data_IF_730082992839
#
_entry.id   IF_730082992839
#
_cell.length_a   1.000
_cell.length_b   1.000
_cell.length_c   1.000
_cell.angle_alpha   90.00
_cell.angle_beta   90.00
_cell.angle_gamma   90.00
#
_symmetry.space_group_name_H-M   'P 1'
#
loop_
_entity.id
_entity.type
_entity.pdbx_description
1 polymer ?
#
# COMPACT_ATOMS: atom_id res chain seq x y z
N UNK A 1 -19.89 7.93 12.20
CA UNK A 1 -18.54 7.52 11.97
C UNK A 1 -17.65 7.62 12.81
N UNK A 2 -16.98 8.96 13.48
CA UNK A 2 -16.08 8.77 15.02
C UNK A 2 -15.05 9.47 14.20
N UNK A 3 -14.69 9.87 12.81
CA UNK A 3 -13.57 9.56 12.00
C UNK A 3 -12.47 11.86 12.24
N UNK A 4 -11.61 11.62 12.13
CA UNK A 4 -10.89 12.94 11.89
C UNK A 4 -10.46 13.30 10.94
N UNK A 5 -10.78 12.31 9.77
CA UNK A 5 -10.20 12.55 8.75
C UNK A 5 -10.40 11.53 7.80
N UNK A 6 -9.96 11.88 6.41
CA UNK A 6 -10.04 10.74 5.48
C UNK A 6 -8.71 10.29 4.90
N UNK A 7 -8.51 9.27 4.02
CA UNK A 7 -7.38 8.88 3.42
C UNK A 7 -8.16 9.03 1.81
N UNK A 8 -7.13 9.21 0.85
CA UNK A 8 -7.95 9.46 -1.07
C UNK A 8 -7.14 8.06 -1.12
N UNK A 9 -7.82 7.00 -1.72
CA UNK A 9 -7.08 5.57 -1.87
C UNK A 9 -6.64 5.76 -3.24
N UNK A 10 -7.65 5.92 -3.95
CA UNK A 10 -7.34 6.73 -5.17
C UNK A 10 -6.44 8.01 -5.74
N UNK A 11 -5.48 7.44 -6.38
CA UNK A 11 -4.77 8.96 -6.89
C UNK A 11 -4.98 9.54 -7.49
N UNK A 12 -6.35 8.73 -8.72
CA UNK A 12 -6.72 9.95 -9.50
C UNK A 12 -8.02 10.98 -8.86
N UNK A 13 -8.37 10.94 -7.53
CA UNK A 13 -9.24 11.71 -6.70
C UNK A 13 -8.48 12.84 -6.25
N UNK A 14 -6.92 12.78 -5.76
CA UNK A 14 -6.28 13.82 -6.03
C UNK A 14 -6.19 14.75 -7.12
N UNK A 15 -6.46 16.19 -6.28
CA UNK A 15 -6.97 16.90 -7.34
C UNK A 15 -5.35 17.54 -8.34
N UNK A 16 -5.86 17.64 -9.26
CA UNK A 16 -4.72 17.66 -10.24
C UNK A 16 -4.47 16.54 -11.28
N UNK A 17 -4.01 15.12 -10.20
CA UNK A 17 -3.36 13.98 -10.86
C UNK A 17 -4.27 13.70 -12.25
N UNK A 18 -5.25 13.66 -12.08
CA UNK A 18 -5.83 13.25 -13.47
C UNK A 18 -5.55 13.57 -14.62
N UNK A 19 -5.45 15.19 -14.63
CA UNK A 19 -5.81 16.02 -15.68
C UNK A 19 -3.62 16.33 -16.28
N UNK A 20 -2.65 16.51 -15.04
CA UNK A 20 -1.58 16.26 -15.59
C UNK A 20 -0.66 15.22 -15.08
N UNK A 21 -0.88 14.08 -14.06
CA UNK A 21 0.06 13.17 -14.27
C UNK A 21 0.58 13.90 -12.37
N UNK A 22 0.18 14.46 -11.96
CA UNK A 22 0.72 14.94 -10.28
C UNK A 22 -0.39 16.02 -9.56
N UNK A 23 -0.22 16.31 -8.41
CA UNK A 23 -0.88 16.94 -7.56
C UNK A 23 -1.00 18.47 -7.79
N UNK A 24 -1.90 18.79 -7.73
CA UNK A 24 -2.13 20.58 -8.01
C UNK A 24 -2.26 21.27 -6.40
N UNK A 25 -0.81 22.02 -5.77
CA UNK A 25 -1.49 22.24 -4.82
C UNK A 25 -1.86 23.22 -4.00
N UNK A 26 -2.64 24.17 -5.18
CA UNK A 26 -3.66 25.05 -4.72
C UNK A 26 -5.22 24.62 -4.44
N UNK A 27 -5.28 23.33 -5.95
CA UNK A 27 -6.29 22.45 -5.40
C UNK A 27 -6.84 21.90 -4.38
N UNK A 28 -5.44 21.04 -4.16
CA UNK A 28 -5.40 20.21 -3.01
C UNK A 28 -5.38 20.90 -1.28
N UNK A 29 -4.90 22.06 -1.61
CA UNK A 29 -5.28 23.14 -0.51
C UNK A 29 -6.72 23.39 -0.19
N UNK A 30 -7.01 23.52 -1.15
CA UNK A 30 -8.60 24.22 -1.47
C UNK A 30 -9.31 22.77 -1.11
N UNK A 31 -9.15 21.97 -1.08
CA UNK A 31 -9.84 20.81 -0.67
C UNK A 31 -9.80 20.20 0.75
N UNK A 32 -8.64 20.73 0.84
CA UNK A 32 -7.97 20.67 2.75
C UNK A 32 -8.36 21.15 3.37
N UNK A 33 -9.05 22.89 3.00
CA UNK A 33 -9.58 23.32 3.62
C UNK A 33 -11.00 23.47 4.06
N UNK A 34 -11.92 23.27 2.72
CA UNK A 34 -13.22 22.25 2.48
C UNK A 34 -13.33 21.16 4.02
N UNK A 35 -12.48 20.32 3.78
CA UNK A 35 -12.43 19.06 4.77
C UNK A 35 -12.49 19.74 5.89
N UNK A 36 -11.97 20.34 6.69
CA UNK A 36 -11.26 21.24 7.50
C UNK A 36 -12.28 22.03 8.05
N UNK A 37 -13.31 22.63 7.59
CA UNK A 37 -14.42 23.26 7.62
C UNK A 37 -15.66 22.34 7.99
N UNK A 38 -15.52 20.92 7.55
CA UNK A 38 -16.40 19.94 8.22
C UNK A 38 -15.52 19.42 9.53
N UNK A 39 -14.79 19.85 10.25
CA UNK A 39 -13.67 18.88 11.25
C UNK A 39 -12.93 17.61 10.90
N UNK A 40 -12.86 17.84 9.24
CA UNK A 40 -12.13 16.30 8.91
C UNK A 40 -10.70 16.92 8.10
N UNK A 41 -9.59 15.92 8.77
CA UNK A 41 -8.02 16.10 7.75
C UNK A 41 -8.11 15.16 7.18
N UNK A 42 -6.69 15.13 5.59
CA UNK A 42 -6.49 14.37 4.93
C UNK A 42 -5.24 13.61 5.79
N UNK A 43 -5.16 12.68 6.00
CA UNK A 43 -4.14 11.72 6.89
C UNK A 43 -3.29 11.15 5.45
N UNK A 44 -3.81 10.71 4.90
CA UNK A 44 -2.73 9.46 3.48
C UNK A 44 -3.47 9.94 1.99
N UNK A 45 -2.64 10.23 1.29
CA UNK A 45 -2.87 10.17 -0.24
C UNK A 45 -1.76 8.85 -0.59
N UNK A 46 -2.44 8.15 -1.59
CA UNK A 46 -2.17 7.25 -2.82
C UNK A 46 -1.44 8.10 -3.95
N UNK A 47 0.13 7.87 -4.07
CA UNK A 47 0.91 8.59 -5.34
C UNK A 47 0.45 7.56 -6.44
N UNK A 48 0.79 8.66 -7.29
CA UNK A 48 0.06 8.75 -8.87
C UNK A 48 1.34 7.31 -9.40
N UNK A 49 0.89 6.35 -10.06
CA UNK A 49 1.26 5.13 -10.26
C UNK A 49 3.14 5.02 -11.80
N UNK A 50 4.16 4.59 -11.18
CA UNK A 50 4.79 4.90 -12.16
C UNK A 50 5.36 3.13 -13.75
N UNK A 51 4.09 3.18 -14.02
CA UNK A 51 4.41 2.25 -14.88
C UNK A 51 5.42 2.57 -16.00
N UNK A 52 5.05 3.11 -17.06
CA UNK A 52 6.12 3.24 -17.96
C UNK A 52 7.93 3.02 -17.10
N UNK A 53 8.14 3.81 -16.09
CA UNK A 53 9.14 3.39 -15.23
C UNK A 53 9.63 1.81 -14.98
N UNK A 54 8.43 1.23 -14.55
CA UNK A 54 8.77 0.13 -14.33
C UNK A 54 8.38 -1.06 -15.42
N UNK A 55 8.64 -0.74 -16.42
CA UNK A 55 8.74 -0.87 -17.79
C UNK A 55 10.12 -0.64 -18.93
N UNK A 56 10.96 0.18 -18.09
CA UNK A 56 11.90 1.08 -18.46
C UNK A 56 11.88 1.80 -19.88
N UNK A 57 10.44 2.28 -19.77
CA UNK A 57 9.98 2.98 -21.17
C UNK A 57 10.74 4.20 -20.66
N UNK A 58 11.09 5.51 -21.78
CA UNK A 58 11.42 6.59 -21.95
C UNK A 58 10.55 8.26 -21.06
N UNK A 59 9.40 7.80 -21.03
CA UNK A 59 7.98 8.58 -19.97
C UNK A 59 8.09 8.34 -18.81
N UNK A 60 9.05 7.02 -18.52
CA UNK A 60 8.97 6.59 -17.08
C UNK A 60 9.84 7.67 -15.90
N UNK A 61 11.04 8.30 -16.77
CA UNK A 61 11.40 9.55 -15.87
C UNK A 61 10.47 11.02 -15.43
N UNK A 62 9.23 10.66 -16.23
CA UNK A 62 8.42 11.66 -16.08
C UNK A 62 7.28 11.06 -14.95
N UNK A 63 7.29 10.30 -15.36
CA UNK A 63 6.15 9.83 -14.06
C UNK A 63 6.70 9.84 -12.67
N UNK A 64 8.04 9.32 -12.77
CA UNK A 64 8.91 9.68 -11.46
C UNK A 64 9.04 11.37 -11.08
N UNK A 65 9.12 12.52 -11.54
CA UNK A 65 9.18 13.46 -11.56
C UNK A 65 7.94 14.04 -10.82
N UNK A 66 6.64 13.40 -11.89
CA UNK A 66 5.24 13.74 -11.40
C UNK A 66 5.02 12.98 -9.99
N UNK A 67 5.47 11.65 -9.41
CA UNK A 67 5.36 11.40 -8.33
C UNK A 67 5.96 12.27 -7.24
N UNK A 68 7.25 12.70 -7.42
CA UNK A 68 7.96 13.54 -6.80
C UNK A 68 7.06 14.78 -6.73
N UNK A 69 6.83 15.83 -7.54
CA UNK A 69 5.79 17.03 -7.40
C UNK A 69 4.79 16.63 -6.22
N UNK A 70 4.07 14.71 -6.50
CA UNK A 70 2.86 15.08 -5.52
C UNK A 70 3.40 14.91 -4.52
N UNK A 71 4.69 14.44 -3.71
CA UNK A 71 5.12 14.38 -2.52
C UNK A 71 5.19 16.12 -1.94
N UNK A 72 5.69 16.48 -2.67
CA UNK A 72 5.93 17.87 -2.60
C UNK A 72 4.62 19.04 -2.54
N UNK A 73 3.77 18.36 -3.05
CA UNK A 73 2.59 19.23 -2.69
C UNK A 73 2.04 18.85 -1.36
N UNK A 74 1.87 17.91 -1.25
CA UNK A 74 1.48 16.87 -0.06
C UNK A 74 2.36 17.80 1.39
N UNK A 75 3.47 18.15 1.34
CA UNK A 75 4.58 18.46 2.06
C UNK A 75 3.63 20.08 2.55
N UNK A 76 3.84 21.02 1.08
CA UNK A 76 2.87 21.85 1.53
C UNK A 76 1.33 22.39 1.84
N UNK A 77 0.64 21.50 1.45
CA UNK A 77 -0.66 21.20 2.43
C UNK A 77 -0.46 20.04 3.78
N UNK A 78 0.58 20.35 4.27
CA UNK A 78 0.72 19.15 5.28
C UNK A 78 0.18 17.96 5.58
N UNK A 79 0.03 17.42 5.10
CA UNK A 79 -0.45 16.01 4.99
C UNK A 79 0.98 15.15 5.09
N UNK A 80 0.23 14.51 6.16
CA UNK A 80 1.79 13.29 6.78
C UNK A 80 2.04 11.91 6.18
N UNK A 81 1.34 11.33 5.06
CA UNK A 81 1.45 10.54 4.72
C UNK A 81 1.30 9.81 3.36
N UNK A 82 2.20 9.55 2.46
CA UNK A 82 1.97 8.82 1.08
C UNK A 82 2.04 7.73 0.94
N UNK A 83 1.13 6.70 0.31
CA UNK A 83 1.57 5.36 0.02
C UNK A 83 1.61 5.61 -1.38
N UNK A 84 3.06 5.15 -1.55
CA UNK A 84 3.40 4.74 -3.04
C UNK A 84 2.75 3.01 -3.38
N UNK A 85 2.05 3.53 -4.97
CA UNK A 85 1.97 2.09 -5.58
C UNK A 85 2.79 1.70 -6.03
N UNK A 86 3.75 0.33 -6.37
CA UNK A 86 4.26 -0.08 -7.49
C UNK A 86 3.35 -0.94 -8.27
N UNK A 87 4.01 -0.37 -9.50
CA UNK A 87 3.56 -1.46 -10.35
C UNK A 87 3.41 -2.48 -10.53
N UNK A 88 3.02 -3.04 -10.98
CA UNK A 88 2.97 -5.13 -11.12
C UNK A 88 2.84 -5.79 -9.33
N UNK A 89 2.22 -4.90 -8.31
CA UNK A 89 2.36 -5.07 -6.99
C UNK A 89 1.07 -5.96 -7.06
N UNK A 90 0.15 -7.25 -6.61
CA UNK A 90 -0.84 -7.67 -6.83
C UNK A 90 -1.84 -6.32 -5.88
N UNK A 91 -2.91 -6.13 -6.41
CA UNK A 91 -4.28 -5.43 -6.12
C UNK A 91 -4.88 -6.86 -5.49
N UNK A 92 -5.73 -6.39 -4.50
CA UNK A 92 -6.81 -7.46 -3.55
C UNK A 92 -7.41 -7.80 -4.56
N UNK A 93 -7.25 -9.71 -4.27
CA UNK A 93 -8.03 -10.33 -5.69
C UNK A 93 -8.42 -11.02 -4.61
N UNK A 94 -9.18 -11.39 -4.65
CA UNK A 94 -10.84 -12.42 -4.67
C UNK A 94 -10.94 -13.91 -5.45
N UNK A 95 -11.15 -15.13 -4.55
CA UNK A 95 -11.52 -15.95 -5.56
C UNK A 95 -13.18 -16.44 -5.42
N UNK A 96 -13.93 -15.86 -4.14
CA UNK A 96 -15.06 -16.11 -4.42
C UNK A 96 -16.01 -15.16 -2.98
N UNK A 97 -17.30 -14.63 -2.75
CA UNK A 97 -17.94 -14.12 -2.07
C UNK A 97 -18.31 -14.99 -0.73
N UNK A 98 -17.80 -15.29 0.24
CA UNK A 98 -18.70 -15.81 2.02
C UNK A 98 -18.75 -15.25 2.58
N UNK A 99 -20.38 -15.84 2.62
CA UNK A 99 -21.73 -15.45 3.68
C UNK A 99 -21.34 -16.23 4.87
N UNK A 100 -21.63 -14.97 5.89
CA UNK A 100 -21.34 -15.11 7.11
C UNK A 100 -22.43 -14.97 8.10
N UNK A 101 -22.51 -14.74 9.77
CA UNK A 101 -23.31 -14.66 10.68
C UNK A 101 -24.11 -13.42 9.74
N UNK A 102 -25.46 -13.49 10.49
CA UNK A 102 -26.56 -12.51 10.10
C UNK A 102 -26.54 -12.37 8.53
N UNK A 103 -25.86 -13.26 7.24
CA UNK A 103 -26.10 -13.26 6.06
C UNK A 103 -25.20 -12.08 5.30
N UNK A 104 -24.47 -11.20 5.87
CA UNK A 104 -23.42 -10.43 5.27
C UNK A 104 -22.47 -10.83 4.56
N UNK A 105 -22.34 -10.57 3.22
CA UNK A 105 -21.49 -11.28 2.48
C UNK A 105 -20.07 -10.31 2.52
N UNK A 106 -18.68 -11.08 2.22
CA UNK A 106 -17.65 -10.56 2.29
C UNK A 106 -16.96 -11.07 1.41
N UNK A 107 -15.39 -10.64 0.85
CA UNK A 107 -14.27 -11.30 -0.08
C UNK A 107 -13.95 -12.59 0.59
N UNK A 108 -13.31 -13.41 -0.16
CA UNK A 108 -12.85 -14.58 0.47
C UNK A 108 -11.79 -14.72 -0.88
N UNK A 109 -10.33 -15.27 -0.04
CA UNK A 109 -9.64 -16.07 -0.83
C UNK A 109 -9.38 -17.41 -1.02
N UNK A 110 -8.87 -18.51 -2.23
CA UNK A 110 -8.98 -19.85 -1.91
C UNK A 110 -7.39 -19.64 -2.52
N UNK A 111 -6.04 -20.45 -2.24
CA UNK A 111 -4.76 -20.47 -2.89
C UNK A 111 -4.80 -21.75 -4.31
N UNK A 112 -5.68 -22.79 -4.00
CA UNK A 112 -6.03 -23.87 -5.23
C UNK A 112 -6.96 -23.21 -5.90
N UNK A 113 -7.47 -22.51 -5.88
CA UNK A 113 -8.98 -22.59 -7.08
C UNK A 113 -8.43 -20.92 -7.70
N UNK A 114 -7.25 -20.33 -6.60
CA UNK A 114 -6.32 -19.25 -7.45
C UNK A 114 -5.24 -19.64 -9.01
N UNK A 115 -5.00 -20.46 -7.98
CA UNK A 115 -3.62 -21.49 -8.91
C UNK A 115 -4.17 -22.46 -9.95
N UNK A 116 -5.78 -22.40 -9.85
CA UNK A 116 -6.92 -23.26 -10.83
C UNK A 116 -6.80 -22.68 -12.33
N UNK A 117 -7.49 -21.05 -11.69
CA UNK A 117 -7.96 -20.10 -12.70
C UNK A 117 -6.31 -19.53 -13.29
N UNK A 118 -5.02 -19.13 -12.81
CA UNK A 118 -4.37 -18.91 -13.12
C UNK A 118 -3.07 -19.72 -13.11
N UNK A 119 -2.82 -20.86 -14.09
CA UNK A 119 -1.37 -21.58 -14.15
C UNK A 119 -0.48 -20.97 -14.12
N UNK A 120 0.28 -21.03 -13.18
CA UNK A 120 1.82 -20.43 -13.41
C UNK A 120 2.46 -19.62 -11.99
N UNK A 121 3.27 -18.49 -11.61
CA UNK A 121 2.86 -17.40 -10.82
C UNK A 121 1.58 -16.70 -10.65
N UNK A 122 1.14 -16.87 -9.41
CA UNK A 122 -0.46 -15.44 -8.89
C UNK A 122 0.57 -14.22 -8.93
N UNK A 123 1.87 -14.27 -9.12
CA UNK A 123 2.40 -12.63 -9.28
C UNK A 123 3.24 -12.88 -10.24
N UNK A 124 3.51 -11.96 -11.53
CA UNK A 124 4.43 -11.68 -12.29
C UNK A 124 4.05 -10.32 -13.01
N UNK A 125 5.15 -9.50 -12.95
CA UNK A 125 5.67 -8.14 -12.54
C UNK A 125 5.85 -8.13 -14.40
N UNK A 126 5.89 -8.84 -15.14
CA UNK A 126 6.34 -8.94 -16.77
C UNK A 126 7.47 -8.68 -16.88
N UNK A 127 8.53 -8.18 -15.78
CA UNK A 127 10.09 -8.58 -16.34
C UNK A 127 10.96 -9.16 -15.50
N UNK A 128 11.66 -9.35 -15.30
CA UNK A 128 13.01 -10.30 -14.44
C UNK A 128 12.59 -9.79 -13.12
N UNK A 129 12.59 -10.77 -12.42
CA UNK A 129 12.38 -10.40 -10.50
C UNK A 129 13.41 -9.24 -9.71
N UNK A 130 14.34 -9.70 -10.62
CA UNK A 130 16.05 -8.65 -9.99
C UNK A 130 15.57 -7.55 -10.69
N UNK A 131 14.91 -7.23 -11.62
CA UNK A 131 14.90 -6.30 -12.30
C UNK A 131 13.57 -5.49 -11.72
N UNK A 132 12.80 -5.94 -11.64
CA UNK A 132 11.74 -5.40 -10.74
C UNK A 132 12.02 -4.82 -9.44
N UNK A 133 13.01 -5.27 -8.45
CA UNK A 133 13.30 -5.00 -7.64
C UNK A 133 14.63 -4.33 -7.28
N UNK A 134 15.32 -3.86 -8.29
CA UNK A 134 16.14 -2.65 -8.93
C UNK A 134 14.95 -1.85 -9.06
N UNK A 135 14.47 -2.04 -9.95
CA UNK A 135 13.37 -0.57 -9.87
C UNK A 135 12.64 -0.03 -8.58
N UNK A 136 12.25 -0.80 -8.19
CA UNK A 136 11.78 -0.58 -6.80
C UNK A 136 12.80 0.22 -5.97
N UNK A 137 13.66 -0.10 -5.55
CA UNK A 137 14.64 0.40 -4.72
C UNK A 137 15.63 1.64 -5.42
N UNK A 138 15.52 2.05 -6.78
CA UNK A 138 16.06 2.95 -7.68
C UNK A 138 14.80 4.44 -7.48
N UNK A 139 13.45 3.60 -7.58
CA UNK A 139 12.03 4.62 -7.31
C UNK A 139 12.05 4.88 -5.96
N UNK A 140 12.31 3.91 -4.44
CA UNK A 140 12.55 4.53 -3.16
C UNK A 140 13.49 5.38 -2.98
N UNK A 141 14.91 5.06 -3.87
CA UNK A 141 16.02 5.94 -3.57
C UNK A 141 15.75 7.40 -4.04
N UNK A 142 15.07 7.75 -4.92
CA UNK A 142 14.58 8.97 -5.73
C UNK A 142 13.29 9.58 -5.15
N UNK A 143 12.21 8.87 -4.44
CA UNK A 143 10.97 9.50 -3.59
C UNK A 143 11.48 9.85 -2.36
N UNK A 144 11.96 8.81 -1.26
CA UNK A 144 12.27 9.05 0.13
C UNK A 144 12.93 10.73 0.49
N UNK A 145 14.05 10.73 -0.27
CA UNK A 145 14.59 12.14 0.42
C UNK A 145 13.73 13.04 0.03
N UNK A 146 12.83 13.40 -1.60
CA UNK A 146 11.91 14.20 -1.43
C UNK A 146 10.92 14.18 -0.05
N UNK A 147 11.00 13.11 0.29
CA UNK A 147 9.63 12.93 1.38
C UNK A 147 10.13 13.46 2.93
N UNK A 148 11.67 12.90 2.67
CA UNK A 148 12.02 13.73 4.48
C UNK A 148 12.32 15.13 4.17
N UNK A 149 12.31 15.63 2.86
CA UNK A 149 12.33 17.07 2.64
C UNK A 149 11.01 17.84 2.46
N UNK A 150 10.18 17.15 2.19
CA UNK A 150 9.06 17.59 2.50
C UNK A 150 8.28 17.50 3.86
N UNK A 151 8.78 16.82 4.76
CA UNK A 151 7.93 16.19 6.43
C UNK A 151 7.38 15.04 6.04
N UNK A 152 6.77 14.85 4.97
CA UNK A 152 5.90 13.37 4.65
C UNK A 152 6.50 12.37 5.14
N UNK A 153 6.10 11.04 5.33
CA UNK A 153 6.08 9.88 5.41
C UNK A 153 5.53 8.35 4.54
N UNK A 154 7.02 7.77 3.52
CA UNK A 154 6.15 7.32 2.80
C UNK A 154 5.84 5.91 3.80
N UNK A 155 4.85 5.17 3.54
CA UNK A 155 4.06 4.16 3.66
C UNK A 155 3.92 2.95 2.56
N UNK A 156 5.01 1.85 2.67
CA UNK A 156 4.66 0.78 2.00
C UNK A 156 3.44 -0.02 2.51
N UNK A 157 2.52 -0.56 1.78
CA UNK A 157 1.54 -1.77 1.86
C UNK A 157 2.10 -3.07 1.67
N UNK A 158 1.72 -4.24 2.58
CA UNK A 158 2.33 -5.44 1.99
C UNK A 158 1.47 -5.70 0.42
N UNK A 159 1.57 -6.62 -0.14
CA UNK A 159 1.03 -7.54 -0.72
C UNK A 159 -0.23 -7.94 -0.81
N UNK A 160 -1.07 -8.12 -1.25
CA UNK A 160 -2.73 -8.35 -0.63
C UNK A 160 -3.24 -8.83 -2.07
N UNK A 161 -3.58 -10.56 -2.04
CA UNK A 161 -3.24 -11.40 -1.30
C UNK A 161 -1.70 -11.58 -1.36
N UNK A 162 -1.04 -11.85 0.43
CA UNK A 162 -0.21 -12.22 0.66
C UNK A 162 0.56 -13.50 0.32
N UNK A 163 0.51 -14.25 -1.40
CA UNK A 163 0.66 -15.03 -1.89
C UNK A 163 2.59 -15.27 -1.32
N UNK A 164 2.68 -16.54 -0.81
CA UNK A 164 4.51 -16.02 -0.81
C UNK A 164 5.36 -15.86 -1.91
N UNK A 165 5.23 -15.93 -3.09
CA UNK A 165 5.53 -15.42 -3.97
C UNK A 165 5.45 -13.97 -4.71
N UNK A 166 4.64 -13.23 -3.99
CA UNK A 166 4.09 -11.70 -4.01
C UNK A 166 5.40 -11.27 -3.55
N UNK A 167 5.64 -9.71 -4.42
CA UNK A 167 6.31 -8.89 -3.66
C UNK A 167 5.99 -8.41 -2.22
N UNK A 168 7.16 -7.66 -1.56
CA UNK A 168 6.54 -7.17 -0.23
C UNK A 168 5.89 -7.96 0.73
N UNK A 169 6.38 -9.02 1.04
CA UNK A 169 6.07 -9.82 2.16
C UNK A 169 7.06 -9.96 3.35
N UNK A 170 7.73 -9.82 4.31
CA UNK A 170 8.61 -9.40 5.44
C UNK A 170 9.78 -9.13 5.04
N UNK A 171 10.05 -9.83 4.09
CA UNK A 171 11.38 -9.87 3.83
C UNK A 171 11.90 -8.83 2.23
N UNK A 172 10.62 -8.81 1.83
CA UNK A 172 10.37 -7.55 0.69
C UNK A 172 10.80 -6.64 1.46
N UNK A 173 9.96 -5.81 2.73
CA UNK A 173 9.93 -4.98 3.74
C UNK A 173 11.47 -4.87 3.74
N UNK A 174 11.89 -5.79 4.51
CA UNK A 174 13.04 -5.90 4.56
C UNK A 174 14.30 -5.30 3.51
N UNK A 175 14.29 -5.36 2.35
CA UNK A 175 14.69 -5.24 1.35
C UNK A 175 15.03 -3.90 1.10
N UNK A 176 13.80 -3.58 0.89
CA UNK A 176 13.24 -2.28 1.11
C UNK A 176 13.97 -0.68 1.39
N UNK A 177 13.40 -1.56 3.26
CA UNK A 177 13.66 -0.53 4.42
C UNK A 177 15.55 -0.28 4.59
N UNK A 178 16.28 -1.82 3.83
CA UNK A 178 17.54 -1.75 4.69
C UNK A 178 18.32 -1.23 3.21
N UNK A 179 17.91 -0.78 2.05
CA UNK A 179 18.14 -0.38 0.66
C UNK A 179 18.00 1.12 1.18
N UNK A 180 17.33 1.41 1.29
CA UNK A 180 17.10 3.18 1.54
C UNK A 180 16.83 3.60 2.76
N UNK A 181 17.56 3.48 3.95
CA UNK A 181 17.03 3.47 5.38
C UNK A 181 16.79 5.37 5.37
N UNK A 182 15.74 5.47 6.32
CA UNK A 182 15.37 6.73 6.24
C UNK A 182 14.31 6.74 7.58
N UNK A 183 14.29 8.05 8.22
CA UNK A 183 13.30 8.18 9.12
C UNK A 183 11.82 8.41 8.85
N UNK A 184 11.49 8.48 7.47
CA UNK A 184 10.48 8.83 6.94
C UNK A 184 10.08 7.73 5.39
N UNK A 185 10.56 6.34 5.43
CA UNK A 185 10.60 5.59 4.85
C UNK A 185 10.32 4.14 5.75
N UNK A 186 8.46 3.92 5.69
CA UNK A 186 8.11 2.53 6.24
C UNK A 186 7.46 2.10 5.78
N UNK A 187 6.06 1.77 6.87
CA UNK A 187 4.91 0.78 6.26
C UNK A 187 3.85 1.21 6.45
N UNK A 188 3.12 0.97 5.80
CA UNK A 188 1.41 0.66 6.34
C UNK A 188 1.30 -1.21 6.68
N UNK A 189 0.93 -1.31 7.58
CA UNK A 189 0.94 -2.38 8.53
C UNK A 189 -0.37 -2.96 8.66
N UNK A 190 -0.85 -3.79 6.95
CA UNK A 190 -1.98 -3.77 7.17
C UNK A 190 -2.47 -5.61 8.10
N UNK A 191 -2.98 -5.72 9.39
CA UNK A 191 -3.19 -6.02 9.79
C UNK A 191 -3.58 -7.58 9.85
N UNK A 192 -4.73 -7.25 8.97
CA UNK A 192 -5.26 -8.39 8.09
C UNK A 192 -4.45 -9.24 6.83
N UNK A 193 -4.16 -8.48 6.40
CA UNK A 193 -3.11 -9.21 5.12
C UNK A 193 -1.71 -9.82 5.95
N UNK A 194 -1.31 -9.12 7.00
CA UNK A 194 -0.35 -10.02 7.83
C UNK A 194 -0.64 -10.78 8.49
N UNK A 195 -2.04 -11.18 9.25
CA UNK A 195 -2.79 -12.32 9.59
C UNK A 195 -2.79 -13.28 8.63
N UNK A 196 -3.30 -13.04 7.58
CA UNK A 196 -3.79 -13.97 6.50
C UNK A 196 -2.39 -14.69 5.77
N UNK A 197 -1.17 -13.99 5.63
CA UNK A 197 0.12 -14.35 5.26
C UNK A 197 0.77 -15.74 6.20
N UNK A 198 0.36 -15.37 7.66
CA UNK A 198 1.65 -16.47 8.72
C UNK A 198 0.74 -16.27 9.60
N UNK A 199 -0.74 -16.07 10.24
CA UNK A 199 -0.94 -16.11 11.65
C UNK A 199 -1.04 -15.06 12.66
N UNK A 200 -1.28 -15.11 13.76
CA UNK A 200 -1.28 -14.04 14.85
C UNK A 200 0.48 -14.06 15.34
N UNK A 201 1.44 -15.19 15.22
CA UNK A 201 2.58 -15.47 15.20
C UNK A 201 3.36 -14.42 14.59
N UNK A 202 3.35 -14.23 13.49
CA UNK A 202 3.70 -13.36 12.29
C UNK A 202 3.34 -12.09 12.78
N UNK A 203 2.20 -11.77 12.38
CA UNK A 203 1.69 -10.66 12.83
C UNK A 203 2.09 -10.02 14.25
N UNK A 204 2.31 -10.40 15.37
CA UNK A 204 2.46 -9.98 16.34
C UNK A 204 4.09 -9.79 16.63
N UNK A 205 5.11 -10.73 15.52
CA UNK A 205 6.46 -10.20 15.91
C UNK A 205 7.05 -9.57 15.23
N UNK A 206 6.00 -9.00 13.57
CA UNK A 206 6.26 -7.95 12.62
C UNK A 206 6.18 -6.88 13.39
N UNK A 207 4.96 -6.34 14.13
CA UNK A 207 3.94 -5.63 15.07
C UNK A 207 5.46 -5.17 16.37
N UNK A 208 5.50 -6.13 17.17
CA UNK A 208 7.12 -5.80 17.63
C UNK A 208 8.57 -5.28 17.09
N UNK A 209 8.71 -5.70 16.35
CA UNK A 209 9.87 -5.16 15.48
C UNK A 209 9.70 -3.96 14.79
N UNK A 210 9.03 -3.94 13.52
CA UNK A 210 8.80 -2.89 13.04
C UNK A 210 8.41 -1.29 13.76
N UNK A 211 7.53 -1.99 14.79
CA UNK A 211 6.81 -1.07 15.83
C UNK A 211 7.94 -0.34 16.96
N UNK A 212 9.14 -1.53 17.25
CA UNK A 212 10.20 -0.55 17.89
C UNK A 212 10.82 0.09 16.93
N UNK A 213 11.31 -0.54 15.60
CA UNK A 213 11.99 0.42 15.09
C UNK A 213 11.56 1.61 13.91
N UNK A 214 10.44 2.14 15.08
CA UNK A 214 10.01 3.03 14.72
C UNK A 214 9.17 3.23 13.06
N UNK A 215 8.91 1.85 12.64
CA UNK A 215 8.23 1.63 11.32
C UNK A 215 7.21 1.88 10.62
N UNK A 216 6.37 1.31 11.68
CA UNK A 216 5.00 1.56 10.99
C UNK A 216 4.13 2.88 11.22
N UNK A 217 3.80 2.74 10.09
CA UNK A 217 3.42 4.88 9.87
C UNK A 217 1.70 4.40 10.33
N UNK A 218 1.18 3.84 9.33
CA UNK A 218 -0.42 3.89 9.13
C UNK A 218 -0.82 2.32 9.71
N UNK A 219 -2.06 2.10 10.14
CA UNK A 219 -2.21 0.71 10.31
C UNK A 219 -3.38 0.21 9.92
N UNK A 220 -4.14 -0.59 8.96
CA UNK A 220 -5.12 -1.03 8.39
C UNK A 220 -5.58 -2.39 9.46
N UNK A 221 -6.56 -1.88 10.20
CA UNK A 221 -7.18 -2.55 11.21
C UNK A 221 -9.06 -2.93 10.73
N UNK A 222 -8.47 -4.31 9.67
CA UNK A 222 -9.34 -5.23 9.37
C UNK A 222 -9.09 -6.69 10.07
N UNK A 223 -9.52 -7.62 10.12
CA UNK A 223 -9.68 -9.06 10.63
C UNK A 223 -10.36 -10.17 9.43
N UNK A 224 -9.97 -11.01 10.07
CA UNK A 224 -9.94 -12.05 8.70
C UNK A 224 -10.40 -13.31 9.41
N UNK A 225 -10.90 -14.86 8.96
CA UNK A 225 -10.67 -15.74 9.33
C UNK A 225 -10.05 -16.47 8.23
N UNK A 226 -9.30 -17.63 8.89
CA UNK A 226 -8.19 -18.46 7.95
C UNK A 226 -6.92 -17.72 7.75
N UNK A 227 -5.83 -18.49 7.15
CA UNK A 227 -4.94 -17.80 7.14
C UNK A 227 -4.27 -18.91 5.27
N UNK A 228 -3.34 -18.36 4.66
CA UNK A 228 -2.43 -19.14 3.89
C UNK A 228 -1.78 -19.92 4.16
N UNK A 229 -0.86 -19.46 5.36
CA UNK A 229 -0.03 -21.05 5.83
C UNK A 229 -0.95 -21.62 6.43
N UNK A 230 -1.60 -21.68 7.37
CA UNK A 230 -2.78 -23.00 7.52
C UNK A 230 -3.56 -23.63 7.15
N UNK A 231 -4.31 -22.87 6.29
CA UNK A 231 -5.12 -23.55 5.32
C UNK A 231 -5.49 -23.49 3.70
N UNK A 232 -4.29 -22.30 3.48
CA UNK A 232 -4.36 -21.76 2.13
C UNK A 232 -5.62 -21.24 1.71
N UNK A 233 -6.35 -20.85 2.36
CA UNK A 233 -7.42 -19.93 2.26
C UNK A 233 -7.66 -18.87 3.26
N UNK A 234 -8.69 -17.61 3.52
CA UNK A 234 -9.02 -16.68 4.28
C UNK A 234 -10.21 -16.04 3.60
N UNK A 235 -11.02 -15.28 4.22
CA UNK A 235 -11.99 -15.29 4.42
C UNK A 235 -12.33 -13.94 5.27
N UNK A 236 -12.37 -12.27 4.45
CA UNK A 236 -12.99 -11.20 5.06
C UNK A 236 -13.78 -11.17 6.00
N UNK A 237 -13.79 -10.51 7.33
CA UNK A 237 -15.28 -10.58 8.04
C UNK A 237 -15.02 -9.29 8.55
N UNK A 238 -16.46 -9.18 9.17
CA UNK A 238 -16.59 -7.71 10.53
C UNK A 238 -15.29 -8.17 11.47
N UNK A 239 -15.04 -6.74 12.41
CA UNK A 239 -13.94 -6.88 12.97
C UNK A 239 -14.31 -7.82 14.11
N UNK A 240 -15.24 -7.98 14.40
CA UNK A 240 -15.43 -8.75 16.14
C UNK A 240 -15.76 -10.27 15.40
N UNK A 241 -15.92 -10.60 14.28
CA UNK A 241 -15.96 -12.10 13.54
C UNK A 241 -14.54 -13.21 13.39
N UNK A 242 -13.30 -12.32 13.39
CA UNK A 242 -12.51 -12.85 13.16
C UNK A 242 -11.68 -13.61 14.12
N UNK A 243 -10.30 -13.59 13.96
CA UNK A 243 -9.63 -14.48 14.60
C UNK A 243 -8.13 -13.45 15.13
#
# INVERSE_FOLDING_TARGET
MGVDGIDIHNPLNVPGVKERGYADPEKLARMKRKLQAANLNIYRVTLPETPNFFRGKPEGEKEVENLCKTIMALGEASIPIARPLLHGTPGVFMTHIAEHRGGYKMRAYDLHAAKQRQPGRLWDPKIPVEEYWSRCIELYGTMVPVAEDSGVKIALHPSDPPVPEAPFTTEGWRRILEAVPSKNNGLLYCVGTRYEAGGTRLMFEEIQRFGREGKIFEVHLRNVKGSLLASGRFEEVAIDDGT
#
